data_IF_701776257064
#
_entry.id   IF_701776257064
#
_cell.length_a   1.000
_cell.length_b   1.000
_cell.length_c   1.000
_cell.angle_alpha   90.00
_cell.angle_beta   90.00
_cell.angle_gamma   90.00
#
_symmetry.space_group_name_H-M   'P 1'
#
loop_
_entity.id
_entity.type
_entity.pdbx_description
1 polymer ?
#
# COMPACT_ATOMS: atom_id res chain seq x y z
N UNK A 1 -40.10 41.58 20.98
CA UNK A 1 -39.98 42.31 22.33
C UNK A 1 -39.90 40.92 23.10
N UNK A 2 -38.73 40.29 23.62
CA UNK A 2 -38.45 39.79 25.17
C UNK A 2 -37.06 40.08 25.27
N UNK A 3 -36.85 40.87 26.09
CA UNK A 3 -35.42 41.47 27.00
C UNK A 3 -34.89 40.26 27.67
N UNK A 4 -33.60 39.68 27.38
CA UNK A 4 -32.91 39.11 28.65
C UNK A 4 -32.13 39.36 29.04
N UNK A 5 -31.69 40.01 30.62
CA UNK A 5 -31.17 40.79 31.32
C UNK A 5 -29.82 39.29 31.60
N UNK A 6 -28.81 40.31 31.15
CA UNK A 6 -27.27 39.64 31.63
C UNK A 6 -27.22 39.79 33.03
N UNK A 7 -26.57 38.83 33.62
CA UNK A 7 -26.48 39.04 35.35
C UNK A 7 -24.72 39.50 35.15
N UNK A 8 -24.37 40.61 35.48
CA UNK A 8 -23.08 40.99 35.74
C UNK A 8 -22.48 40.24 37.46
N UNK A 9 -21.96 39.37 36.98
CA UNK A 9 -20.84 38.59 37.98
C UNK A 9 -19.30 38.99 37.92
N UNK A 10 -19.18 40.18 39.29
CA UNK A 10 -18.40 40.95 40.01
C UNK A 10 -17.30 40.07 40.33
N UNK A 11 -16.26 39.08 39.23
CA UNK A 11 -15.00 38.30 39.33
C UNK A 11 -14.16 39.35 40.55
N UNK A 12 -13.88 38.67 41.54
CA UNK A 12 -12.89 38.82 42.91
C UNK A 12 -11.39 38.53 42.06
N UNK A 13 -10.34 39.21 41.95
CA UNK A 13 -9.02 39.38 41.39
C UNK A 13 -8.36 38.00 42.45
N UNK A 14 -9.03 36.64 42.42
CA UNK A 14 -7.84 35.91 43.34
C UNK A 14 -6.65 35.34 43.20
N UNK A 15 -5.73 35.69 43.86
CA UNK A 15 -3.91 35.37 43.58
C UNK A 15 -4.10 34.11 42.91
N UNK A 16 -3.66 33.68 41.79
CA UNK A 16 -3.28 32.92 40.59
C UNK A 16 -1.58 32.82 41.06
N UNK A 17 -0.95 33.60 40.81
CA UNK A 17 0.29 34.05 40.62
C UNK A 17 1.78 32.98 41.33
N UNK A 18 0.95 32.13 42.47
CA UNK A 18 2.49 31.22 42.74
C UNK A 18 2.34 29.92 42.43
N UNK A 19 1.08 29.43 41.96
CA UNK A 19 1.28 27.96 41.48
C UNK A 19 1.59 27.87 40.04
N UNK A 20 2.55 28.84 39.17
CA UNK A 20 3.03 28.53 37.96
C UNK A 20 4.20 28.85 38.08
N UNK A 21 4.77 29.25 39.29
CA UNK A 21 6.39 29.03 39.07
C UNK A 21 6.95 27.74 38.99
N UNK A 22 5.77 26.88 40.07
CA UNK A 22 6.37 25.30 39.96
C UNK A 22 6.13 24.48 38.80
N UNK A 23 4.82 24.78 38.33
CA UNK A 23 5.20 23.81 36.88
C UNK A 23 6.15 24.51 35.63
N UNK A 24 6.68 25.59 35.52
CA UNK A 24 7.94 25.66 34.66
C UNK A 24 9.30 24.99 34.95
N UNK A 25 9.47 24.90 36.21
CA UNK A 25 10.71 24.08 36.41
C UNK A 25 10.26 22.51 36.33
N UNK A 26 9.27 22.21 36.96
CA UNK A 26 9.12 20.99 36.16
C UNK A 26 9.33 20.95 34.86
N UNK A 27 8.95 21.64 33.81
CA UNK A 27 8.53 21.48 32.67
C UNK A 27 10.22 21.18 31.86
N UNK A 28 10.96 22.45 32.33
CA UNK A 28 12.14 22.61 31.80
C UNK A 28 13.27 21.35 32.27
N UNK A 29 12.93 20.85 33.65
CA UNK A 29 13.52 19.81 33.92
C UNK A 29 13.65 18.49 33.32
N UNK A 30 12.10 18.46 33.48
CA UNK A 30 11.22 17.17 31.62
C UNK A 30 11.97 17.58 30.45
N UNK A 31 12.19 18.66 29.90
CA UNK A 31 13.04 19.29 29.15
C UNK A 31 14.37 18.70 28.59
N UNK A 32 14.89 18.87 29.78
CA UNK A 32 16.25 18.81 30.04
C UNK A 32 16.85 17.44 29.71
N UNK A 33 15.82 16.91 30.56
CA UNK A 33 16.36 15.17 30.30
C UNK A 33 15.88 14.58 29.42
N UNK A 34 14.61 14.73 28.38
CA UNK A 34 14.16 14.38 26.93
C UNK A 34 15.52 15.02 25.92
N UNK A 35 16.35 16.39 26.16
CA UNK A 35 17.24 16.06 25.19
C UNK A 35 18.72 15.85 25.91
N UNK A 36 18.66 15.15 26.68
CA UNK A 36 20.26 14.62 27.17
C UNK A 36 19.71 12.74 27.51
N UNK A 37 18.49 12.75 26.70
CA UNK A 37 18.05 11.29 26.76
C UNK A 37 18.17 11.37 25.10
N UNK A 38 17.93 11.95 24.20
CA UNK A 38 18.20 11.96 22.98
C UNK A 38 19.11 12.22 21.85
N UNK A 39 19.99 13.03 22.90
CA UNK A 39 21.85 12.85 22.34
C UNK A 39 22.16 11.91 22.72
N UNK A 40 21.88 11.16 23.77
CA UNK A 40 22.53 9.46 24.07
C UNK A 40 21.81 8.92 22.80
N UNK A 41 20.59 8.79 22.78
CA UNK A 41 20.14 7.71 21.65
C UNK A 41 21.20 8.17 20.20
N UNK A 42 21.32 9.33 19.74
CA UNK A 42 22.15 10.43 18.60
C UNK A 42 23.29 9.56 18.63
N UNK A 43 24.03 9.78 19.56
CA UNK A 43 25.45 9.09 19.95
C UNK A 43 25.70 7.37 19.81
N UNK A 44 24.55 6.90 20.17
CA UNK A 44 24.58 5.61 20.30
C UNK A 44 24.06 5.03 18.43
N UNK A 45 23.62 5.48 18.08
CA UNK A 45 23.11 5.56 16.63
C UNK A 45 24.06 5.56 15.62
N UNK A 46 24.59 6.71 15.73
CA UNK A 46 26.25 6.75 14.89
C UNK A 46 27.36 5.62 14.45
N UNK A 47 27.13 4.95 15.92
CA UNK A 47 28.12 3.84 15.90
C UNK A 47 26.99 2.48 15.66
N UNK A 48 26.02 2.14 14.92
CA UNK A 48 25.14 1.76 15.07
C UNK A 48 25.80 0.98 13.65
N UNK A 49 25.95 -0.53 13.32
CA UNK A 49 26.26 -1.21 12.00
C UNK A 49 25.14 -1.20 11.85
N UNK A 50 24.64 -1.68 10.31
CA UNK A 50 23.37 -1.93 9.28
C UNK A 50 23.21 -2.90 9.70
N UNK A 51 22.83 -3.73 10.30
CA UNK A 51 22.98 -5.28 10.80
C UNK A 51 21.91 -4.93 11.90
N UNK A 52 22.91 -3.65 12.86
CA UNK A 52 22.16 -3.98 14.18
C UNK A 52 21.13 -2.45 13.80
N UNK A 53 20.49 -2.08 12.99
CA UNK A 53 20.26 -0.71 12.50
C UNK A 53 18.64 -1.43 11.79
N UNK A 54 19.06 -2.85 11.15
CA UNK A 54 17.77 -3.80 10.82
C UNK A 54 17.02 -3.83 11.68
N UNK A 55 17.99 -4.74 12.90
CA UNK A 55 17.39 -5.64 13.83
C UNK A 55 16.30 -4.45 14.71
N UNK A 56 17.29 -3.22 15.20
CA UNK A 56 16.57 -2.02 16.05
C UNK A 56 14.97 -2.12 15.07
N UNK A 57 15.55 -1.54 14.25
CA UNK A 57 14.07 -1.22 13.39
C UNK A 57 12.68 -1.92 13.09
N UNK A 58 13.07 -3.05 13.22
CA UNK A 58 12.33 -4.47 13.23
C UNK A 58 11.67 -4.89 14.46
N UNK A 59 12.05 -4.56 15.54
CA UNK A 59 11.55 -4.74 16.46
C UNK A 59 10.89 -3.31 17.00
N UNK A 60 11.59 -2.13 16.42
CA UNK A 60 10.63 -1.03 16.78
C UNK A 60 8.99 -1.05 15.99
N UNK A 61 9.17 -1.62 14.56
CA UNK A 61 7.92 -2.13 13.94
C UNK A 61 7.04 -3.20 14.66
N UNK A 62 7.82 -4.12 15.42
CA UNK A 62 6.97 -5.12 16.25
C UNK A 62 6.69 -4.37 17.59
N UNK A 63 6.77 -3.85 17.74
CA UNK A 63 6.23 -2.62 19.11
C UNK A 63 4.99 -1.86 18.42
N UNK A 64 5.67 -1.19 17.51
CA UNK A 64 4.53 -0.14 16.60
C UNK A 64 3.16 -1.11 16.67
N UNK A 65 2.93 -2.65 16.20
CA UNK A 65 2.27 -3.41 15.73
C UNK A 65 1.27 -3.78 17.18
N UNK A 66 1.91 -4.30 18.22
CA UNK A 66 1.79 -4.47 19.21
C UNK A 66 0.70 -3.22 20.28
N UNK A 67 1.00 -2.20 20.09
CA UNK A 67 0.58 -0.85 20.49
C UNK A 67 -0.53 -0.28 19.13
N UNK A 68 -0.83 -0.79 17.95
CA UNK A 68 -1.33 -0.39 17.17
C UNK A 68 -2.80 -0.61 17.70
N UNK A 69 -4.14 0.26 17.53
CA UNK A 69 -5.05 0.17 17.74
C UNK A 69 -5.94 0.97 17.21
N UNK A 70 -6.63 0.60 16.30
CA UNK A 70 -7.84 1.57 15.25
C UNK A 70 -7.80 2.84 15.91
N UNK A 71 -8.51 3.83 15.33
CA UNK A 71 -9.16 5.03 15.79
C UNK A 71 -10.63 4.45 16.34
N UNK A 72 -11.85 4.85 17.14
CA UNK A 72 -12.38 4.32 17.84
C UNK A 72 -13.75 4.24 17.13
N UNK A 73 -13.82 5.04 15.95
CA UNK A 73 -14.75 5.83 15.21
C UNK A 73 -14.39 4.39 13.99
N UNK A 74 -14.15 3.99 13.45
CA UNK A 74 -13.49 2.48 13.03
C UNK A 74 -13.09 1.30 13.12
N UNK A 75 -14.22 0.66 13.43
CA UNK A 75 -14.81 -0.82 13.92
C UNK A 75 -14.27 -1.56 12.39
N UNK A 76 -14.06 -1.45 11.17
CA UNK A 76 -13.54 -1.92 10.79
C UNK A 76 -11.98 -1.94 10.17
N UNK A 77 -11.51 -1.06 10.25
CA UNK A 77 -9.79 -0.60 10.48
C UNK A 77 -9.33 -1.93 11.88
N UNK A 78 -10.52 -1.65 12.93
CA UNK A 78 -10.02 -2.12 14.43
C UNK A 78 -9.78 -3.88 13.92
N UNK A 79 -10.52 -4.44 13.45
CA UNK A 79 -10.83 -5.84 12.96
C UNK A 79 -9.42 -6.34 11.67
N UNK A 80 -9.52 -5.15 10.62
CA UNK A 80 -8.46 -5.13 10.02
C UNK A 80 -6.70 -5.62 10.86
N UNK A 81 -6.04 -4.53 11.37
CA UNK A 81 -5.47 -4.11 12.41
C UNK A 81 -4.92 -5.59 13.78
N UNK A 82 -6.51 -6.02 14.41
CA UNK A 82 -6.48 -7.02 14.85
C UNK A 82 -5.93 -8.48 14.23
N UNK A 83 -6.45 -8.64 13.14
CA UNK A 83 -6.29 -9.78 12.09
C UNK A 83 -5.19 -9.85 11.54
N UNK A 84 -4.34 -8.46 10.81
CA UNK A 84 -3.37 -8.37 10.86
C UNK A 84 -2.31 -8.82 11.28
N UNK A 85 -2.31 -8.07 12.79
CA UNK A 85 -1.19 -7.99 14.15
C UNK A 85 -0.67 -9.31 14.23
N UNK A 86 -1.45 -10.59 14.27
CA UNK A 86 -0.80 -12.06 14.62
C UNK A 86 0.08 -12.11 13.40
N UNK A 87 0.19 -12.24 12.18
CA UNK A 87 0.77 -12.76 10.99
C UNK A 87 2.19 -11.26 10.93
N UNK A 88 1.60 -9.80 11.28
CA UNK A 88 3.03 -8.94 10.98
C UNK A 88 3.86 -9.35 11.98
N UNK A 89 2.84 -9.24 13.41
CA UNK A 89 3.84 -9.83 14.04
C UNK A 89 5.20 -11.42 14.11
N UNK A 90 4.04 -12.35 13.58
CA UNK A 90 5.56 -13.63 13.14
C UNK A 90 6.01 -13.36 12.23
N UNK A 91 6.01 -12.27 11.33
CA UNK A 91 6.80 -12.37 10.35
C UNK A 91 8.25 -11.45 10.86
N UNK A 92 7.94 -10.02 11.74
CA UNK A 92 8.74 -9.17 12.15
C UNK A 92 9.83 -10.06 13.42
N UNK A 93 9.10 -11.01 14.40
CA UNK A 93 9.59 -11.73 15.41
C UNK A 93 10.45 -12.95 14.94
N UNK A 94 10.05 -13.06 13.58
CA UNK A 94 11.38 -14.06 13.11
C UNK A 94 12.72 -14.28 13.44
N UNK A 95 13.41 -15.36 13.95
CA UNK A 95 14.58 -15.54 14.15
C UNK A 95 15.40 -15.40 12.44
N UNK A 96 15.76 -14.32 11.89
CA UNK A 96 16.95 -14.32 11.21
C UNK A 96 17.95 -14.39 10.64
N UNK A 97 19.05 -15.21 10.13
CA UNK A 97 20.24 -14.91 10.10
C UNK A 97 20.73 -14.12 8.69
N UNK A 98 21.79 -13.36 8.95
CA UNK A 98 22.11 -12.70 7.71
C UNK A 98 23.30 -13.76 6.80
N UNK A 99 22.66 -13.75 5.50
CA UNK A 99 23.18 -14.14 4.64
C UNK A 99 24.40 -13.88 3.46
N UNK A 100 24.16 -12.56 3.43
CA UNK A 100 24.67 -11.58 2.64
C UNK A 100 24.70 -10.58 2.90
N UNK A 101 25.97 -9.76 2.56
CA UNK A 101 26.54 -8.10 3.21
C UNK A 101 26.94 -7.52 1.99
N UNK A 102 26.62 -6.69 1.58
CA UNK A 102 28.08 -6.18 0.18
C UNK A 102 27.41 -4.26 0.45
N UNK A 103 28.41 -4.05 0.88
CA UNK A 103 28.47 -2.54 1.24
C UNK A 103 29.42 -1.72 -0.22
N UNK A 104 29.13 -0.67 -0.54
CA UNK A 104 28.83 0.17 -2.09
C UNK A 104 28.35 1.79 -1.45
N UNK A 105 29.74 2.58 -1.07
CA UNK A 105 29.45 3.53 -0.58
C UNK A 105 28.70 3.18 0.84
N UNK A 106 28.23 4.33 0.57
CA UNK A 106 27.31 5.00 2.05
C UNK A 106 26.23 3.90 1.60
N UNK A 107 25.95 2.93 0.86
CA UNK A 107 24.91 1.22 0.97
C UNK A 107 25.06 0.42 1.34
N UNK A 108 24.46 -0.05 1.94
CA UNK A 108 24.68 -1.43 2.58
C UNK A 108 23.96 -2.76 2.23
N UNK A 109 23.87 -3.48 1.19
CA UNK A 109 22.81 -4.46 0.60
C UNK A 109 22.43 -5.54 1.90
N UNK A 110 21.89 -5.79 2.88
CA UNK A 110 21.20 -6.78 3.45
C UNK A 110 20.25 -7.67 3.10
N UNK A 111 21.17 -9.71 2.75
CA UNK A 111 20.56 -10.15 2.60
C UNK A 111 20.15 -11.07 3.61
N UNK A 112 18.70 -11.21 4.39
CA UNK A 112 18.30 -12.36 5.47
C UNK A 112 17.83 -13.68 5.11
N UNK A 113 18.28 -14.51 6.04
CA UNK A 113 17.04 -15.76 5.48
C UNK A 113 16.71 -16.58 6.66
N UNK A 114 14.92 -16.66 6.65
CA UNK A 114 15.02 -16.64 8.28
C UNK A 114 15.68 -18.47 8.37
N UNK A 115 15.67 -18.13 9.71
CA UNK A 115 16.77 -19.69 10.33
C UNK A 115 15.61 -21.37 10.84
N UNK A 116 14.14 -20.90 10.43
CA UNK A 116 13.20 -22.21 10.52
C UNK A 116 13.52 -22.48 8.96
N UNK A 117 14.26 -23.93 8.90
CA UNK A 117 14.23 -24.49 7.56
C UNK A 117 12.79 -24.38 6.95
N UNK A 118 11.44 -24.83 7.77
CA UNK A 118 10.42 -24.92 6.97
C UNK A 118 9.75 -23.70 6.71
N UNK A 119 10.61 -22.68 6.98
CA UNK A 119 9.97 -21.33 6.04
C UNK A 119 11.03 -20.59 5.27
N UNK A 120 11.02 -20.95 3.95
CA UNK A 120 12.05 -20.52 2.95
C UNK A 120 11.87 -18.73 2.40
N UNK A 121 12.05 -17.95 3.38
CA UNK A 121 12.15 -16.38 3.03
C UNK A 121 13.44 -16.07 2.95
N UNK A 122 13.29 -15.01 2.24
CA UNK A 122 14.72 -14.15 2.40
C UNK A 122 14.56 -12.62 2.34
N UNK A 123 14.70 -12.21 2.83
CA UNK A 123 14.50 -10.71 2.61
C UNK A 123 15.83 -10.26 2.41
N UNK A 124 15.35 -8.88 1.79
CA UNK A 124 16.71 -8.22 1.35
C UNK A 124 16.15 -6.52 1.69
N UNK A 125 17.11 -5.91 1.98
CA UNK A 125 17.05 -4.69 2.06
C UNK A 125 18.41 -3.85 1.82
N UNK A 126 17.85 -2.70 1.38
CA UNK A 126 19.07 -1.49 1.34
C UNK A 126 18.62 -0.77 2.46
N UNK A 127 20.09 -0.81 3.02
CA UNK A 127 20.34 0.30 4.59
C UNK A 127 21.62 1.73 3.65
N UNK A 128 20.95 2.35 3.76
CA UNK A 128 21.67 3.77 3.32
C UNK A 128 21.87 5.03 4.54
N UNK A 129 23.21 5.00 5.10
CA UNK A 129 23.37 6.13 5.81
C UNK A 129 22.97 7.40 5.54
N UNK A 130 22.04 7.77 6.06
CA UNK A 130 21.73 9.43 5.93
C UNK A 130 22.26 10.46 7.17
N UNK A 131 23.25 10.95 7.67
CA UNK A 131 23.58 11.39 8.89
C UNK A 131 23.91 9.98 10.04
N UNK A 132 23.50 10.44 10.99
CA UNK A 132 23.60 9.84 12.17
C UNK A 132 22.86 8.68 11.97
N UNK A 133 21.75 8.61 11.29
CA UNK A 133 20.55 7.34 11.42
C UNK A 133 20.67 6.57 10.32
N UNK A 134 19.95 5.12 9.98
CA UNK A 134 20.18 4.33 9.13
C UNK A 134 18.79 4.38 8.21
N UNK A 135 18.81 4.35 7.01
CA UNK A 135 17.07 4.56 6.51
C UNK A 135 17.44 3.27 5.63
N UNK A 136 15.95 2.36 5.98
CA UNK A 136 16.12 1.03 5.21
C UNK A 136 15.26 1.10 4.15
N UNK A 137 15.55 0.97 2.99
CA UNK A 137 14.99 0.77 1.32
C UNK A 137 14.62 -0.25 0.86
N UNK A 138 13.92 -0.51 -0.46
CA UNK A 138 13.69 -1.42 -1.36
C UNK A 138 13.71 -2.80 -0.50
N UNK A 139 12.94 -2.82 0.57
CA UNK A 139 12.40 -3.93 1.14
C UNK A 139 11.90 -5.08 0.23
N UNK A 140 12.79 -6.12 0.44
CA UNK A 140 12.14 -7.26 -0.88
C UNK A 140 12.29 -8.60 0.00
N UNK A 141 11.02 -9.10 -0.11
CA UNK A 141 10.64 -10.63 0.37
C UNK A 141 10.71 -11.69 -0.72
N UNK A 142 11.68 -12.86 -0.98
CA UNK A 142 11.87 -13.58 -1.58
C UNK A 142 12.00 -14.81 -1.40
N UNK A 143 10.86 -16.13 -1.73
CA UNK A 143 10.77 -17.38 -1.31
C UNK A 143 10.38 -18.62 -2.02
N UNK A 144 11.29 -19.46 -2.07
CA UNK A 144 10.20 -20.73 -3.09
C UNK A 144 9.05 -20.57 -2.72
N UNK A 145 8.35 -20.26 -2.12
CA UNK A 145 7.00 -20.65 -1.52
C UNK A 145 6.62 -19.13 -1.28
N UNK A 146 6.86 -18.25 -1.94
CA UNK A 146 6.00 -16.42 -2.18
C UNK A 146 4.80 -16.76 -1.47
N UNK A 147 4.29 -17.69 -2.51
CA UNK A 147 2.76 -18.06 -2.24
C UNK A 147 2.20 -18.37 -1.28
N UNK A 148 2.91 -18.99 -0.36
CA UNK A 148 2.75 -19.38 1.31
C UNK A 148 2.89 -17.66 2.19
N UNK A 149 3.50 -17.18 1.97
CA UNK A 149 4.06 -15.90 2.83
C UNK A 149 2.83 -14.99 2.47
N UNK A 150 2.50 -15.12 1.11
CA UNK A 150 1.19 -14.04 0.57
C UNK A 150 -0.16 -14.21 1.34
N UNK A 151 -0.31 -15.74 1.39
CA UNK A 151 -1.49 -16.45 1.28
C UNK A 151 -2.19 -16.07 2.98
N UNK A 152 -1.01 -15.83 4.53
CA UNK A 152 -1.43 -15.73 5.79
C UNK A 152 -1.82 -14.29 5.88
N UNK A 153 -1.22 -13.67 5.23
CA UNK A 153 -1.98 -11.96 5.37
C UNK A 153 -3.25 -11.80 4.59
N UNK A 154 -3.13 -12.59 3.08
CA UNK A 154 -4.57 -12.91 2.48
C UNK A 154 -5.66 -13.12 3.27
N UNK A 155 -5.42 -13.95 4.13
CA UNK A 155 -6.48 -14.93 4.59
C UNK A 155 -6.99 -14.21 5.98
N UNK A 156 -6.25 -13.29 6.51
CA UNK A 156 -6.44 -12.30 7.98
C UNK A 156 -6.96 -11.07 6.81
N UNK A 157 -6.56 -10.46 6.03
CA UNK A 157 -7.38 -9.93 5.51
C UNK A 157 -9.01 -10.24 4.92
N UNK A 158 -8.80 -11.31 4.65
CA UNK A 158 -10.44 -12.06 4.20
C UNK A 158 -10.89 -12.65 4.79
N UNK A 159 -10.95 -12.73 5.99
CA UNK A 159 -11.16 -13.01 7.33
C UNK A 159 -12.05 -11.95 7.87
N UNK A 160 -11.81 -10.62 7.70
CA UNK A 160 -12.30 -9.34 7.89
C UNK A 160 -13.21 -8.85 7.08
N UNK A 161 -12.86 -9.26 5.49
CA UNK A 161 -13.72 -8.48 4.21
C UNK A 161 -14.38 -10.03 3.40
N UNK A 162 -15.27 -10.59 4.40
CA UNK A 162 -15.88 -12.09 3.80
C UNK A 162 -16.50 -11.83 2.27
N UNK A 163 -17.60 -10.94 2.43
CA UNK A 163 -18.73 -10.06 1.80
C UNK A 163 -17.73 -9.44 0.23
N UNK A 164 -16.44 -8.86 0.74
CA UNK A 164 -16.01 -8.41 -0.72
C UNK A 164 -15.55 -9.33 -1.21
N UNK A 165 -14.74 -9.94 -0.94
CA UNK A 165 -14.19 -11.41 -1.36
C UNK A 165 -14.82 -12.17 -2.06
N UNK A 166 -16.34 -12.63 -1.54
CA UNK A 166 -16.77 -13.25 -2.21
C UNK A 166 -17.68 -12.20 -3.71
N UNK A 167 -18.05 -10.93 -3.42
CA UNK A 167 -18.36 -10.13 -4.55
C UNK A 167 -17.36 -10.04 -5.55
N UNK A 168 -15.97 -10.00 -5.24
CA UNK A 168 -15.10 -9.64 -6.66
C UNK A 168 -14.82 -10.74 -7.42
N UNK A 169 -14.85 -12.20 -6.42
CA UNK A 169 -14.81 -13.47 -6.91
C UNK A 169 -16.11 -13.97 -8.04
N UNK A 170 -16.97 -13.38 -7.30
CA UNK A 170 -18.69 -13.71 -7.98
C UNK A 170 -18.19 -12.73 -9.33
N UNK A 171 -17.75 -11.81 -9.52
CA UNK A 171 -17.98 -10.97 -10.55
C UNK A 171 -16.80 -11.01 -11.21
N UNK A 172 -15.39 -11.98 -10.73
CA UNK A 172 -14.57 -12.66 -12.00
C UNK A 172 -15.26 -13.11 -12.90
N UNK A 173 -15.98 -14.45 -11.63
CA UNK A 173 -16.43 -15.91 -12.66
C UNK A 173 -17.41 -15.24 -13.65
N UNK A 174 -18.61 -14.56 -13.20
CA UNK A 174 -19.43 -13.76 -14.37
C UNK A 174 -19.11 -12.99 -15.42
N UNK A 175 -17.39 -12.32 -15.36
CA UNK A 175 -16.55 -11.64 -16.14
C UNK A 175 -16.07 -13.45 -17.13
N UNK A 176 -15.47 -14.29 -16.74
CA UNK A 176 -14.88 -15.28 -17.29
C UNK A 176 -16.08 -16.20 -18.44
N UNK A 177 -17.13 -16.47 -17.56
CA UNK A 177 -17.94 -16.71 -18.25
C UNK A 177 -19.47 -15.76 -19.63
N UNK A 178 -18.89 -15.24 -19.21
CA UNK A 178 -19.99 -13.63 -19.99
C UNK A 178 -18.58 -13.59 -21.12
N UNK A 179 -16.99 -13.73 -20.49
CA UNK A 179 -16.36 -13.09 -22.10
C UNK A 179 -15.91 -14.43 -23.15
N UNK A 180 -16.36 -15.55 -22.24
CA UNK A 180 -16.24 -17.19 -23.55
C UNK A 180 -17.48 -17.02 -23.94
N UNK A 181 -18.66 -16.55 -23.25
CA UNK A 181 -20.21 -16.63 -24.24
C UNK A 181 -20.28 -15.50 -25.11
N UNK A 182 -19.60 -14.41 -24.84
CA UNK A 182 -19.41 -13.12 -25.83
C UNK A 182 -18.41 -14.01 -27.26
N UNK A 183 -18.09 -14.34 -26.83
CA UNK A 183 -16.60 -15.14 -27.41
C UNK A 183 -17.36 -16.12 -28.79
N UNK A 184 -17.63 -16.92 -27.76
CA UNK A 184 -18.60 -17.84 -29.24
C UNK A 184 -19.47 -17.50 -30.40
N UNK A 185 -20.01 -16.37 -29.47
CA UNK A 185 -21.54 -15.61 -30.12
C UNK A 185 -20.39 -14.48 -31.42
N UNK A 186 -19.59 -13.82 -31.17
CA UNK A 186 -18.90 -13.54 -31.76
C UNK A 186 -18.26 -14.42 -33.29
N UNK A 187 -18.42 -15.82 -33.00
CA UNK A 187 -17.84 -16.64 -33.71
C UNK A 187 -19.15 -16.91 -34.69
N UNK A 188 -20.19 -16.84 -34.18
CA UNK A 188 -21.47 -17.24 -34.99
C UNK A 188 -21.76 -16.22 -35.49
N UNK A 189 -21.78 -15.15 -35.21
CA UNK A 189 -22.16 -14.00 -35.78
C UNK A 189 -21.06 -13.80 -37.44
N UNK A 190 -19.89 -14.03 -37.28
CA UNK A 190 -18.93 -14.20 -38.21
C UNK A 190 -19.61 -15.26 -39.18
N UNK A 191 -19.28 -16.83 -38.71
CA UNK A 191 -20.03 -18.02 -39.33
C UNK A 191 -21.61 -17.28 -40.23
N UNK A 192 -22.42 -16.47 -39.86
CA UNK A 192 -23.93 -16.20 -40.40
C UNK A 192 -23.26 -15.06 -41.30
N UNK A 193 -22.31 -14.21 -41.49
CA UNK A 193 -22.11 -13.55 -42.20
C UNK A 193 -21.79 -13.82 -43.55
N UNK A 194 -20.74 -14.94 -43.25
CA UNK A 194 -19.92 -16.12 -44.48
C UNK A 194 -20.82 -16.94 -45.18
N UNK A 195 -22.11 -17.52 -44.40
CA UNK A 195 -23.23 -17.44 -44.85
C UNK A 195 -24.39 -16.92 -46.20
N UNK A 196 -23.82 -15.41 -45.70
CA UNK A 196 -24.71 -14.66 -46.48
C UNK A 196 -23.59 -14.46 -48.27
N UNK A 197 -22.51 -14.21 -47.89
CA UNK A 197 -21.78 -13.56 -48.40
C UNK A 197 -20.24 -13.51 -48.13
N UNK A 198 -19.02 -13.94 -49.36
CA UNK A 198 -17.37 -13.75 -48.30
C UNK A 198 -17.28 -12.74 -48.14
N UNK A 199 -17.84 -11.61 -48.65
CA UNK A 199 -17.56 -10.22 -48.60
C UNK A 199 -18.35 -9.67 -47.23
N UNK A 200 -19.37 -10.68 -46.72
CA UNK A 200 -20.04 -9.65 -45.62
C UNK A 200 -18.59 -10.71 -44.76
N UNK A 201 -17.97 -11.74 -44.68
CA UNK A 201 -17.41 -12.88 -43.69
C UNK A 201 -16.55 -11.58 -43.66
N UNK A 202 -15.73 -10.75 -44.93
CA UNK A 202 -14.21 -9.96 -44.60
C UNK A 202 -14.53 -8.75 -43.96
N UNK A 203 -15.80 -8.31 -43.97
CA UNK A 203 -16.24 -6.57 -43.48
C UNK A 203 -16.34 -7.24 -42.12
N UNK A 204 -16.96 -8.14 -41.44
CA UNK A 204 -17.15 -8.37 -40.08
C UNK A 204 -15.73 -8.65 -39.31
N UNK A 205 -15.01 -9.41 -39.98
CA UNK A 205 -13.74 -9.76 -39.38
C UNK A 205 -12.65 -8.62 -39.42
N UNK A 206 -12.02 -7.93 -40.68
CA UNK A 206 -11.02 -6.86 -40.86
C UNK A 206 -12.03 -5.47 -40.78
N UNK A 207 -13.10 -5.07 -40.64
CA UNK A 207 -13.36 -3.58 -40.20
C UNK A 207 -14.04 -3.70 -38.83
N UNK A 208 -13.75 -2.78 -37.99
CA UNK A 208 -14.03 -2.49 -36.61
C UNK A 208 -15.42 -2.15 -36.89
N UNK A 209 -16.47 -2.41 -35.98
CA UNK A 209 -17.83 -1.98 -36.00
C UNK A 209 -18.31 -3.21 -37.24
N UNK A 210 -18.20 -3.55 -38.77
CA UNK A 210 -18.67 -4.64 -39.33
C UNK A 210 -19.56 -5.23 -38.76
N UNK A 211 -19.54 -5.74 -38.00
CA UNK A 211 -20.53 -6.90 -36.81
C UNK A 211 -21.65 -6.03 -37.05
N UNK A 212 -22.09 -4.45 -36.67
CA UNK A 212 -23.06 -3.91 -36.34
C UNK A 212 -23.56 -3.56 -36.94
N UNK A 213 -22.92 -3.53 -38.67
CA UNK A 213 -23.50 -3.12 -39.80
C UNK A 213 -24.15 -3.67 -39.92
N UNK A 214 -23.24 -5.22 -40.13
CA UNK A 214 -23.89 -7.14 -40.80
C UNK A 214 -24.93 -6.88 -39.91
N UNK A 215 -25.21 -6.76 -38.44
CA UNK A 215 -26.63 -6.89 -37.74
C UNK A 215 -27.90 -6.16 -38.09
N UNK A 216 -27.51 -4.90 -38.50
CA UNK A 216 -28.55 -3.98 -38.41
C UNK A 216 -28.91 -4.41 -40.30
N UNK A 217 -28.14 -4.70 -41.40
CA UNK A 217 -28.66 -5.07 -42.60
C UNK A 217 -28.94 -6.16 -42.86
N UNK A 218 -28.70 -7.37 -41.76
CA UNK A 218 -28.73 -8.54 -41.98
C UNK A 218 -29.58 -8.87 -40.69
N UNK A 219 -30.46 -8.47 -40.12
CA UNK A 219 -31.21 -8.96 -38.97
C UNK A 219 -31.88 -10.09 -38.43
N UNK A 220 -32.36 -10.38 -39.73
CA UNK A 220 -32.94 -11.96 -39.74
C UNK A 220 -32.12 -12.77 -39.05
N UNK A 221 -30.68 -12.93 -39.88
CA UNK A 221 -30.23 -13.99 -39.67
C UNK A 221 -29.01 -13.59 -38.26
N UNK A 222 -29.07 -12.55 -37.89
CA UNK A 222 -28.17 -12.09 -37.37
C UNK A 222 -28.81 -11.79 -35.46
N UNK A 223 -29.65 -11.93 -35.54
CA UNK A 223 -30.74 -11.21 -34.22
C UNK A 223 -30.33 -12.24 -33.42
N UNK A 224 -29.71 -13.82 -33.41
CA UNK A 224 -29.50 -14.22 -32.14
C UNK A 224 -28.67 -13.84 -31.79
N UNK A 225 -27.19 -14.44 -32.35
CA UNK A 225 -25.77 -13.86 -31.85
C UNK A 225 -25.53 -12.84 -31.50
N UNK A 226 -25.98 -11.69 -32.58
CA UNK A 226 -26.01 -10.45 -32.01
C UNK A 226 -26.61 -9.92 -30.59
N UNK A 227 -27.62 -10.40 -30.07
CA UNK A 227 -28.41 -10.27 -28.68
C UNK A 227 -27.63 -10.78 -27.89
N UNK A 228 -27.46 -12.17 -28.18
CA UNK A 228 -26.70 -12.89 -27.26
C UNK A 228 -25.39 -12.21 -26.76
N UNK A 229 -24.32 -11.75 -27.90
CA UNK A 229 -23.04 -11.15 -27.66
C UNK A 229 -23.52 -9.72 -27.04
N UNK A 230 -24.63 -8.81 -27.67
CA UNK A 230 -24.99 -7.72 -26.41
C UNK A 230 -25.20 -8.00 -25.18
N UNK A 231 -25.94 -8.86 -24.38
CA UNK A 231 -26.37 -9.38 -23.55
C UNK A 231 -24.72 -9.97 -22.41
N UNK A 232 -24.03 -10.46 -22.93
CA UNK A 232 -22.82 -10.85 -22.53
C UNK A 232 -22.05 -10.03 -21.98
N UNK A 233 -21.61 -8.78 -23.51
CA UNK A 233 -21.26 -7.67 -23.27
C UNK A 233 -21.53 -6.79 -21.87
N UNK A 234 -22.60 -6.41 -22.00
CA UNK A 234 -23.58 -6.00 -20.72
C UNK A 234 -23.03 -6.60 -19.60
N UNK A 235 -23.20 -8.03 -19.44
CA UNK A 235 -22.57 -8.53 -17.74
C UNK A 235 -20.96 -8.40 -17.84
N UNK A 236 -20.13 -8.34 -19.33
CA UNK A 236 -18.90 -7.95 -18.52
C UNK A 236 -18.25 -6.63 -18.16
N UNK A 237 -19.56 -5.65 -18.83
CA UNK A 237 -18.95 -3.98 -18.03
C UNK A 237 -19.68 -3.98 -17.06
N UNK A 238 -20.77 -5.03 -16.36
CA UNK A 238 -21.03 -5.08 -14.68
C UNK A 238 -20.11 -5.67 -14.21
N UNK A 239 -19.69 -6.60 -14.77
CA UNK A 239 -18.89 -7.57 -13.82
C UNK A 239 -17.23 -6.76 -13.61
N UNK A 240 -16.76 -5.72 -14.69
CA UNK A 240 -15.55 -4.91 -14.25
C UNK A 240 -16.00 -3.83 -13.70
N UNK A 241 -17.59 -3.15 -13.49
CA UNK A 241 -17.26 -2.45 -12.53
C UNK A 241 -17.46 -2.45 -10.87
N UNK A 242 -17.73 -3.76 -10.82
CA UNK A 242 -18.03 -4.50 -9.67
C UNK A 242 -16.62 -4.43 -8.38
N UNK A 243 -15.20 -4.73 -8.90
CA UNK A 243 -13.99 -4.64 -8.61
C UNK A 243 -13.51 -3.23 -8.44
N UNK A 244 -14.09 -2.29 -9.13
CA UNK A 244 -13.97 -0.30 -8.83
C UNK A 244 -14.64 -0.04 -7.47
N UNK A 245 -15.97 -0.29 -7.35
CA UNK A 245 -16.87 -0.52 -6.17
C UNK A 245 -16.71 -0.85 -5.02
N UNK A 246 -15.80 -1.95 -4.99
CA UNK A 246 -14.51 -2.65 -4.10
C UNK A 246 -13.61 -2.14 -3.40
N UNK A 247 -13.05 -1.41 -4.41
CA UNK A 247 -11.27 -0.39 -4.44
C UNK A 247 -11.85 0.70 -3.78
N UNK A 248 -13.19 1.70 -3.92
CA UNK A 248 -13.52 2.83 -3.50
C UNK A 248 -14.07 2.62 -2.33
N UNK A 249 -14.79 1.17 -1.74
CA UNK A 249 -14.98 0.98 -0.03
C UNK A 249 -13.42 0.75 0.31
N UNK A 250 -12.71 0.28 -0.12
CA UNK A 250 -11.38 0.28 0.71
C UNK A 250 -10.65 1.41 0.57
N UNK A 251 -11.16 2.40 -0.31
CA UNK A 251 -10.11 4.35 -0.36
C UNK A 251 -10.13 4.55 1.26
N UNK A 252 -11.23 4.38 1.26
CA UNK A 252 -11.60 5.12 3.21
C UNK A 252 -10.83 4.28 4.14
N UNK A 253 -10.05 2.79 4.10
CA UNK A 253 -9.12 2.28 4.53
C UNK A 253 -7.84 2.67 4.16
N UNK A 254 -7.83 3.57 2.99
CA UNK A 254 -6.43 3.73 2.14
C UNK A 254 -6.03 5.18 3.30
N UNK A 255 -7.01 6.00 3.49
CA UNK A 255 -7.10 7.00 4.23
C UNK A 255 -6.05 7.17 5.84
N UNK A 256 -6.17 5.67 5.91
CA UNK A 256 -5.94 5.14 7.79
C UNK A 256 -4.61 4.41 7.43
N UNK A 257 -4.24 4.09 6.70
CA UNK A 257 -2.71 3.41 6.23
C UNK A 257 -1.54 4.49 6.31
N UNK A 258 -1.93 5.71 5.24
CA UNK A 258 -0.58 6.97 6.43
C UNK A 258 -0.07 7.20 7.21
N UNK A 259 -0.59 6.93 8.36
CA UNK A 259 -0.73 6.72 9.73
C UNK A 259 0.35 5.11 10.10
N UNK A 260 -0.61 4.08 9.10
CA UNK A 260 -0.27 2.70 9.78
C UNK A 260 1.38 2.35 9.02
N UNK A 261 1.40 3.19 7.62
CA UNK A 261 2.97 3.17 7.86
C UNK A 261 3.37 4.80 6.97
N UNK A 262 4.34 5.11 8.54
CA UNK A 262 4.87 6.70 7.44
C UNK A 262 5.73 5.71 6.58
N UNK A 263 4.81 6.19 5.04
CA UNK A 263 5.36 6.02 3.73
C UNK A 263 5.59 7.66 4.11
N UNK A 264 7.11 7.74 3.83
CA UNK A 264 7.56 8.95 4.56
C UNK A 264 6.93 9.56 2.83
N UNK A 265 6.16 10.44 2.82
CA UNK A 265 5.38 11.51 1.41
C UNK A 265 7.05 11.74 0.99
N UNK A 266 6.29 11.50 -0.67
CA UNK A 266 7.67 11.93 -1.47
C UNK A 266 8.24 13.16 -1.10
N UNK A 267 7.82 14.38 -0.45
CA UNK A 267 7.99 15.24 0.30
C UNK A 267 9.06 14.82 1.79
N UNK A 268 8.91 14.19 2.57
CA UNK A 268 9.43 13.77 3.89
C UNK A 268 10.23 13.36 3.17
N UNK A 269 10.82 12.25 2.56
CA UNK A 269 11.40 11.33 2.35
C UNK A 269 12.59 12.57 1.34
N UNK A 270 11.99 13.74 0.92
CA UNK A 270 13.26 14.37 -0.28
C UNK A 270 13.22 15.32 0.86
N UNK A 271 12.48 15.54 1.90
CA UNK A 271 13.29 16.78 2.99
C UNK A 271 14.05 15.62 3.69
N UNK A 272 14.15 14.38 4.37
CA UNK A 272 15.08 13.95 4.96
C UNK A 272 16.41 13.88 4.04
N UNK A 273 15.95 13.05 3.04
CA UNK A 273 17.24 13.64 2.09
C UNK A 273 17.89 15.25 1.64
N UNK A 274 17.32 15.86 1.56
CA UNK A 274 17.55 17.32 1.04
C UNK A 274 17.98 17.55 2.83
N UNK A 275 17.90 17.54 3.77
CA UNK A 275 18.37 17.82 4.98
C UNK A 275 19.64 17.05 5.13
N UNK A 276 19.59 15.82 5.49
CA UNK A 276 20.87 14.78 5.11
C UNK A 276 21.89 15.33 4.60
N UNK A 277 21.83 15.89 2.94
CA UNK A 277 23.10 16.19 2.24
C UNK A 277 23.10 17.72 2.69
N UNK A 278 22.17 18.65 2.85
CA UNK A 278 22.81 19.97 3.90
C UNK A 278 23.41 19.91 4.95
N UNK A 279 23.25 19.11 5.94
CA UNK A 279 24.05 18.14 7.08
C UNK A 279 25.66 17.65 6.87
N UNK A 280 25.61 16.89 5.26
CA UNK A 280 26.82 16.25 4.93
C UNK A 280 28.01 17.52 4.45
N UNK A 281 28.34 18.21 5.50
CA UNK A 281 29.67 19.28 5.26
C UNK A 281 30.98 18.64 4.11
N UNK A 282 30.72 18.55 3.01
CA UNK A 282 32.18 17.65 2.32
C UNK A 282 31.30 17.09 0.79
N UNK A 283 29.51 16.65 0.52
CA UNK A 283 29.27 16.20 -0.30
C UNK A 283 29.06 17.60 -1.50
N UNK A 284 30.37 17.82 -2.54
CA UNK A 284 29.97 18.48 -3.62
C UNK A 284 29.41 17.76 -4.25
N UNK A 285 27.76 17.61 -4.60
CA UNK A 285 27.22 17.18 -5.62
C UNK A 285 27.64 17.64 -7.04
N UNK A 286 28.54 16.37 -7.88
CA UNK A 286 28.69 16.60 -8.81
C UNK A 286 27.35 16.12 -9.85
N UNK A 287 26.83 17.45 -10.36
CA UNK A 287 25.59 17.00 -11.00
C UNK A 287 25.61 15.75 -11.88
N UNK A 288 24.79 14.78 -11.64
CA UNK A 288 24.17 13.67 -12.60
C UNK A 288 24.07 14.11 -13.98
N UNK A 289 24.32 14.33 -14.56
CA UNK A 289 23.80 14.50 -16.16
C UNK A 289 22.89 13.25 -16.23
N UNK A 290 21.80 13.71 -17.05
CA UNK A 290 20.89 12.88 -17.72
C UNK A 290 21.80 11.68 -17.46
N UNK A 291 20.62 10.22 -17.61
CA UNK A 291 21.25 9.17 -17.85
C UNK A 291 21.68 8.96 -19.50
N UNK A 292 23.24 8.92 -19.80
CA UNK A 292 23.46 8.23 -21.32
C UNK A 292 22.83 7.08 -21.90
N UNK A 293 22.31 6.86 -22.69
CA UNK A 293 21.79 5.32 -22.81
C UNK A 293 22.78 4.29 -23.10
N UNK A 294 22.98 3.52 -21.84
CA UNK A 294 23.70 2.68 -22.03
C UNK A 294 23.12 1.59 -23.03
N UNK A 295 23.04 1.27 -24.23
CA UNK A 295 22.76 0.46 -25.10
C UNK A 295 24.05 0.03 -25.85
N UNK A 296 24.94 -0.93 -25.49
CA UNK A 296 25.52 -1.90 -26.50
C UNK A 296 25.74 -3.45 -25.60
#
# INVERSE_FOLDING_TARGET
MSAFVSPQSHAQPVHKEVHLVGHKKAAVEAAKKAADEEAKREAASANETAEQAFESTRDRWAQLFIHMKAAPDNPRGARLIEALRPVALKFLQMPMKLVSKTESGDRTVLVFKAKDPSTDIIWSCTATKAGNEWLLTNQDFKGRNAVDIAIEPYNAIASVFPSEISTITTACMIFVVSSFAAFASSIFLIIAAFRVSVLWGLVVFFVPFGNIIFAICRWREARIPFVVNLICFCFCIGALAIPITVVQSLKDVGKIMPDFMPTMSDEQTTQLIENGLKNSKGLKLKKLGPPEDVLH
#
